data_IF_172583583764
#
_entry.id   IF_172583583764
#
_cell.length_a   1.000
_cell.length_b   1.000
_cell.length_c   1.000
_cell.angle_alpha   90.00
_cell.angle_beta   90.00
_cell.angle_gamma   90.00
#
_symmetry.space_group_name_H-M   'P 1'
#
loop_
_entity.id
_entity.type
_entity.pdbx_description
1 polymer ?
#
# COMPACT_ATOMS: atom_id res chain seq x y z
N UNK A 1 -6.98 -12.00 -8.72
CA UNK A 1 -5.64 -11.39 -8.50
C UNK A 1 -5.93 -11.90 -6.96
N UNK A 2 -4.65 -12.72 -7.12
CA UNK A 2 -4.54 -13.20 -5.89
C UNK A 2 -2.87 -12.13 -4.97
N UNK A 3 -2.48 -11.83 -5.41
CA UNK A 3 -1.76 -10.73 -4.52
C UNK A 3 -2.15 -9.96 -3.97
N UNK A 4 -3.92 -8.91 -4.32
CA UNK A 4 -4.37 -8.60 -3.31
C UNK A 4 -4.72 -9.18 -2.09
N UNK A 5 -5.28 -10.29 -2.35
CA UNK A 5 -5.09 -10.84 -0.83
C UNK A 5 -4.06 -11.71 0.05
N UNK A 6 -2.83 -11.50 -0.11
CA UNK A 6 -1.73 -11.40 0.05
C UNK A 6 -1.62 -10.16 1.01
N UNK A 7 -2.04 -9.24 0.29
CA UNK A 7 -1.69 -7.74 0.70
C UNK A 7 -2.62 -7.70 2.03
N UNK A 8 -3.59 -8.14 2.41
CA UNK A 8 -4.65 -8.15 3.32
C UNK A 8 -4.43 -7.21 4.61
N UNK A 9 -3.13 -9.01 5.21
CA UNK A 9 -2.94 -8.34 6.87
C UNK A 9 -1.59 -7.28 6.63
N UNK A 10 -1.16 -7.41 5.31
CA UNK A 10 0.17 -5.70 5.69
C UNK A 10 -0.47 -4.38 5.58
N UNK A 11 -1.70 -4.38 4.85
CA UNK A 11 -3.24 -3.37 4.99
C UNK A 11 -3.20 -2.88 6.11
N UNK A 12 -3.95 -4.47 6.88
CA UNK A 12 -3.88 -4.04 8.51
C UNK A 12 -3.27 -3.79 9.03
N UNK A 13 -1.84 -4.03 8.82
CA UNK A 13 -0.98 -3.75 10.06
C UNK A 13 -0.83 -2.12 9.91
N UNK A 14 -0.13 -1.83 8.63
CA UNK A 14 -0.12 -0.62 8.12
C UNK A 14 -1.38 0.59 8.48
N UNK A 15 -2.73 -0.22 8.33
CA UNK A 15 -3.97 0.90 9.01
C UNK A 15 -3.71 1.25 10.32
N UNK A 16 -3.24 0.02 11.44
CA UNK A 16 -3.07 0.07 12.70
C UNK A 16 -1.91 0.98 13.08
N UNK A 17 -0.99 1.15 12.58
CA UNK A 17 0.26 1.23 12.95
C UNK A 17 -0.47 3.18 12.50
N UNK A 18 -0.90 3.57 11.52
CA UNK A 18 -1.69 4.95 11.07
C UNK A 18 -2.72 5.15 11.75
N UNK A 19 -3.21 4.73 13.00
CA UNK A 19 -4.55 4.85 13.67
C UNK A 19 -5.81 4.90 12.60
N UNK A 20 -5.14 4.40 11.47
CA UNK A 20 -6.72 4.11 10.95
C UNK A 20 -7.64 2.57 11.36
N UNK A 21 -8.95 2.69 11.16
CA UNK A 21 -9.64 1.54 11.39
C UNK A 21 -9.85 0.81 10.47
N UNK A 22 -9.27 -0.70 10.27
CA UNK A 22 -9.44 -1.36 9.54
C UNK A 22 -11.10 -0.81 8.65
N UNK A 23 -11.42 -0.79 7.02
CA UNK A 23 -12.53 -0.89 6.33
C UNK A 23 -12.74 -2.15 5.87
N UNK A 24 -13.99 -2.39 5.73
CA UNK A 24 -14.25 -3.48 4.64
C UNK A 24 -14.44 -2.96 3.06
N UNK A 25 -14.22 -1.63 2.73
CA UNK A 25 -14.43 -0.75 1.88
C UNK A 25 -12.72 -0.64 1.37
N UNK A 26 -11.84 -1.60 1.20
CA UNK A 26 -10.68 -0.95 0.37
C UNK A 26 -10.43 0.29 -0.10
N UNK A 27 -11.15 0.83 -0.87
CA UNK A 27 -11.12 2.07 -1.62
C UNK A 27 -11.44 3.33 -0.16
N UNK A 28 -12.04 3.18 0.81
CA UNK A 28 -12.49 3.98 1.62
C UNK A 28 -10.87 3.72 2.59
N UNK A 29 -10.64 2.88 3.25
CA UNK A 29 -9.14 2.11 4.07
C UNK A 29 -7.96 2.81 3.69
N UNK A 30 -7.86 2.94 1.86
CA UNK A 30 -6.16 3.21 0.90
C UNK A 30 -6.24 4.70 1.25
N UNK A 31 -7.53 5.18 1.52
CA UNK A 31 -7.59 6.91 1.11
C UNK A 31 -7.23 7.20 2.51
N UNK A 32 -7.68 7.08 3.58
CA UNK A 32 -7.69 7.14 5.41
C UNK A 32 -6.04 6.95 5.43
N UNK A 33 -5.64 5.81 5.18
CA UNK A 33 -3.56 5.44 5.05
C UNK A 33 -3.08 6.07 4.23
N UNK A 34 -3.55 6.64 3.14
CA UNK A 34 -2.84 7.22 2.36
C UNK A 34 -2.15 9.10 2.67
N UNK A 35 -3.43 9.50 3.46
CA UNK A 35 -3.75 10.62 3.96
C UNK A 35 -2.95 10.69 5.31
N UNK A 36 -2.76 9.84 6.32
CA UNK A 36 -2.33 9.87 7.35
C UNK A 36 -0.65 9.65 7.19
N UNK A 37 -0.14 9.02 6.08
CA UNK A 37 0.95 8.91 5.75
C UNK A 37 1.90 10.18 5.12
N UNK A 38 0.55 10.87 4.46
CA UNK A 38 1.25 11.86 4.00
C UNK A 38 1.33 13.58 5.40
N UNK A 39 0.35 12.99 6.13
CA UNK A 39 0.30 13.79 7.37
C UNK A 39 1.79 13.65 8.40
N UNK A 40 2.41 12.11 8.50
CA UNK A 40 3.44 12.22 8.44
C UNK A 40 4.77 12.74 8.39
N UNK A 41 4.73 12.90 6.57
CA UNK A 41 5.45 13.22 5.89
C UNK A 41 6.04 14.86 5.88
N UNK A 42 4.66 15.34 6.69
CA UNK A 42 5.10 16.57 7.37
C UNK A 42 5.15 17.34 8.72
N UNK A 43 5.70 16.14 9.16
CA UNK A 43 6.01 16.21 10.78
C UNK A 43 7.12 15.98 11.30
N UNK A 44 7.23 16.34 12.69
CA UNK A 44 9.02 16.32 12.99
C UNK A 44 9.07 14.96 13.54
N UNK A 45 8.84 14.04 12.63
CA UNK A 45 9.54 12.19 12.75
C UNK A 45 10.44 12.14 12.26
N UNK A 46 11.33 13.07 11.76
CA UNK A 46 12.62 12.82 11.39
C UNK A 46 12.70 12.54 9.96
N UNK A 47 14.17 11.98 9.23
CA UNK A 47 14.17 12.21 8.01
C UNK A 47 13.62 10.69 7.42
N UNK A 48 14.30 9.94 8.31
CA UNK A 48 14.08 8.19 8.40
C UNK A 48 12.83 8.06 7.80
N UNK A 49 11.61 8.71 8.72
CA UNK A 49 10.25 8.57 8.77
C UNK A 49 9.48 9.24 7.42
N UNK A 50 10.00 10.51 7.31
CA UNK A 50 9.56 10.86 6.32
C UNK A 50 9.98 10.04 4.55
N UNK A 51 11.49 9.79 4.61
CA UNK A 51 11.33 8.73 3.46
C UNK A 51 10.14 7.45 3.83
N UNK A 52 10.71 6.54 4.60
CA UNK A 52 9.75 5.55 4.67
C UNK A 52 8.32 5.87 4.78
N UNK A 53 7.77 6.81 5.08
CA UNK A 53 6.32 7.47 4.65
C UNK A 53 6.11 7.46 3.27
N UNK A 54 6.95 8.19 2.62
CA UNK A 54 7.04 8.03 1.23
C UNK A 54 7.00 7.12 0.13
N UNK A 55 7.89 6.21 0.50
CA UNK A 55 8.35 5.13 -0.06
C UNK A 55 6.71 4.17 -0.29
N UNK A 56 6.20 3.92 1.10
CA UNK A 56 5.05 3.74 1.51
C UNK A 56 3.72 3.85 0.71
N UNK A 57 3.37 5.38 0.81
CA UNK A 57 2.81 6.55 -0.13
C UNK A 57 3.09 5.97 -1.91
N UNK A 58 3.65 6.16 -2.00
CA UNK A 58 4.60 5.79 -4.07
C UNK A 58 3.56 4.17 -3.96
N UNK A 59 3.71 3.69 -3.20
CA UNK A 59 3.69 1.97 -3.54
C UNK A 59 2.34 1.61 -3.33
N UNK A 60 1.32 2.34 -1.98
CA UNK A 60 0.02 1.81 -2.09
C UNK A 60 -0.93 2.73 -3.20
N UNK A 61 -0.22 3.65 -3.88
CA UNK A 61 -0.93 4.49 -4.96
C UNK A 61 -0.68 3.53 -6.22
N UNK A 62 0.39 2.92 -5.99
CA UNK A 62 0.94 1.47 -7.21
C UNK A 62 -0.80 0.84 -7.46
N UNK A 63 -0.99 -0.49 -6.36
CA UNK A 63 -1.48 -1.01 -5.49
C UNK A 63 -3.13 -0.33 -6.17
N UNK A 64 -2.98 0.65 -5.78
CA UNK A 64 -5.13 1.10 -5.65
C UNK A 64 -4.78 1.54 -7.48
N UNK A 65 -4.43 2.56 -7.38
CA UNK A 65 -4.95 3.13 -9.03
C UNK A 65 -4.47 2.30 -10.11
N UNK A 66 -3.12 1.61 -10.14
CA UNK A 66 -2.46 1.76 -11.47
C UNK A 66 -2.76 -0.47 -11.32
N UNK A 67 -3.56 -1.06 -10.52
CA UNK A 67 -3.48 -2.43 -10.57
C UNK A 67 -5.11 -2.81 -10.45
N UNK A 68 -5.13 -2.59 -8.92
CA UNK A 68 -6.20 -3.13 -8.26
C UNK A 68 -7.90 -2.36 -8.99
N UNK A 69 -8.08 -1.01 -9.01
CA UNK A 69 -8.83 0.10 -9.75
C UNK A 69 -8.96 -0.78 -11.05
N UNK A 70 -8.16 -0.80 -11.69
CA UNK A 70 -7.98 -1.03 -13.47
C UNK A 70 -8.40 -2.59 -13.42
N UNK A 71 -8.03 -3.71 -12.24
CA UNK A 71 -8.24 -5.11 -12.67
C UNK A 71 -9.56 -5.06 -11.84
N UNK A 72 -10.27 -4.43 -11.18
CA UNK A 72 -11.73 -4.24 -10.63
C UNK A 72 -12.60 -3.76 -11.70
N UNK A 73 -12.31 -2.90 -12.91
CA UNK A 73 -12.82 -2.57 -13.69
C UNK A 73 -12.90 -3.25 -14.85
N UNK A 74 -12.65 -3.99 -14.94
CA UNK A 74 -11.65 -5.14 -16.34
C UNK A 74 -11.51 -4.57 -17.56
N UNK A 75 -10.96 -3.07 -17.25
CA UNK A 75 -10.04 -2.38 -17.84
C UNK A 75 -8.63 -2.95 -18.75
N UNK A 76 -8.09 -3.68 -18.20
CA UNK A 76 -7.15 -4.25 -18.63
C UNK A 76 -6.85 -5.80 -17.83
N UNK A 77 -6.62 -6.73 -19.14
CA UNK A 77 -5.34 -7.59 -19.02
C UNK A 77 -4.40 -7.69 -18.83
N UNK A 78 -3.60 -8.46 -18.21
CA UNK A 78 -1.99 -8.37 -17.52
C UNK A 78 -1.79 -9.74 -17.93
N UNK A 79 -1.02 -9.51 -18.96
CA UNK A 79 0.08 -10.57 -19.40
C UNK A 79 1.23 -11.11 -18.51
N UNK A 80 2.03 -11.72 -18.94
CA UNK A 80 3.30 -12.40 -17.60
C UNK A 80 4.22 -11.30 -17.35
N UNK A 81 4.84 -10.57 -18.20
CA UNK A 81 5.21 -9.32 -17.63
C UNK A 81 4.95 -8.41 -16.84
N UNK A 82 3.57 -8.42 -17.31
CA UNK A 82 2.95 -7.26 -16.18
C UNK A 82 2.72 -8.07 -14.41
N UNK A 83 2.69 -8.97 -14.63
CA UNK A 83 1.91 -10.28 -13.37
C UNK A 83 3.68 -10.32 -12.82
N UNK A 84 4.84 -9.87 -13.64
CA UNK A 84 5.94 -9.77 -12.83
C UNK A 84 6.21 -8.72 -12.04
N UNK A 85 5.99 -7.64 -12.99
CA UNK A 85 5.99 -6.34 -12.68
C UNK A 85 5.13 -5.71 -11.16
N UNK A 86 4.10 -6.33 -11.26
CA UNK A 86 3.05 -6.36 -9.96
C UNK A 86 3.22 -7.14 -8.69
N UNK A 87 3.94 -8.46 -9.17
CA UNK A 87 4.77 -9.06 -8.03
C UNK A 87 6.27 -8.38 -7.19
N UNK A 88 6.85 -8.09 -7.95
CA UNK A 88 7.84 -7.47 -7.31
C UNK A 88 7.63 -6.27 -6.78
N UNK A 89 6.27 -5.42 -7.36
CA UNK A 89 6.23 -3.83 -6.73
C UNK A 89 6.09 -4.25 -4.91
N UNK A 90 4.87 -5.38 -5.19
CA UNK A 90 3.97 -5.85 -3.96
C UNK A 90 4.96 -6.40 -2.94
N UNK A 91 5.98 -7.64 -3.44
CA UNK A 91 7.40 -7.62 -2.52
C UNK A 91 8.12 -6.92 -1.99
N UNK A 92 8.64 -5.77 -2.48
CA UNK A 92 9.11 -4.34 -2.60
C UNK A 92 8.13 -3.42 -1.23
N UNK A 93 6.65 -3.59 -1.40
CA UNK A 93 5.95 -3.02 -0.27
C UNK A 93 6.35 -3.21 1.03
N UNK A 94 5.94 -5.01 0.54
CA UNK A 94 5.73 -5.77 1.97
C UNK A 94 7.42 -5.64 2.60
N UNK A 95 8.35 -5.27 2.51
CA UNK A 95 9.78 -5.13 2.51
C UNK A 95 9.48 -3.67 3.14
N UNK A 96 9.17 -2.85 2.45
CA UNK A 96 9.42 -1.62 3.11
C UNK A 96 8.30 -1.42 4.47
N UNK A 97 7.30 -1.78 4.50
CA UNK A 97 6.55 -2.08 5.56
C UNK A 97 6.78 -2.76 6.62
N UNK A 98 7.72 -4.31 6.63
CA UNK A 98 8.37 -4.91 7.28
C UNK A 98 9.51 -4.19 8.03
N UNK A 99 10.41 -3.27 7.68
CA UNK A 99 11.45 -2.11 8.31
C UNK A 99 10.58 -1.94 9.58
N UNK A 100 9.60 -1.20 9.78
CA UNK A 100 8.94 -0.43 10.71
C UNK A 100 7.54 -1.43 11.37
N UNK A 101 6.99 -2.52 10.69
CA UNK A 101 5.83 -2.88 11.22
C UNK A 101 6.11 -4.12 11.38
N UNK A 102 5.76 -4.55 13.05
CA UNK A 102 6.27 -5.97 13.60
C UNK A 102 4.25 -6.54 13.36
N UNK A 103 4.11 -7.71 13.15
CA UNK A 103 2.69 -8.27 13.30
C UNK A 103 2.31 -8.52 15.02
#
# INVERSE_FOLDING_TARGET
>A
MHLMRALEPALQALALSVEVQPDQNWNSALNQIETKLRAMQKSTHGPEDEHWASEAVLQLRAIKNAWRNRAMHGVVRYGEDDAVRIFESVKFFMQTLALRLTE
#
